data_IF_262051575393
#
_entry.id   IF_262051575393
#
_cell.length_a   1.000
_cell.length_b   1.000
_cell.length_c   1.000
_cell.angle_alpha   90.00
_cell.angle_beta   90.00
_cell.angle_gamma   90.00
#
_symmetry.space_group_name_H-M   'P 1'
#
loop_
_entity.id
_entity.type
_entity.pdbx_description
1 polymer ?
#
# COMPACT_ATOMS: atom_id res chain seq x y z
N UNK A 1 -14.79 -2.59 -16.22
CA UNK A 1 -13.37 -1.12 -16.13
C UNK A 1 -12.70 -1.49 -15.07
N UNK A 2 -11.30 -1.74 -15.09
CA UNK A 2 -10.45 -1.62 -13.73
C UNK A 2 -10.46 -0.02 -12.98
N UNK A 3 -10.77 0.49 -11.90
CA UNK A 3 -10.04 1.37 -11.41
C UNK A 3 -10.03 1.04 -9.96
N UNK A 4 -10.41 -0.08 -9.21
CA UNK A 4 -9.89 -0.21 -7.97
C UNK A 4 -8.25 0.01 -7.87
N UNK A 5 -8.30 0.20 -6.70
CA UNK A 5 -6.92 0.28 -5.75
C UNK A 5 -6.81 -0.64 -5.08
N UNK A 6 -5.91 -1.55 -5.04
CA UNK A 6 -5.66 -2.12 -3.92
C UNK A 6 -3.80 -1.89 -3.13
N UNK A 7 -4.41 -1.99 -2.22
CA UNK A 7 -3.51 -2.24 -0.85
C UNK A 7 -2.82 -3.66 -0.64
N UNK A 8 -1.25 -3.77 -0.55
CA UNK A 8 -0.36 -4.41 0.04
C UNK A 8 0.44 -4.32 0.90
N UNK A 9 0.77 -5.05 2.06
CA UNK A 9 1.62 -4.51 3.17
C UNK A 9 1.55 -5.55 4.52
N UNK A 10 2.61 -5.62 5.26
CA UNK A 10 2.82 -5.88 6.38
C UNK A 10 1.61 -5.57 7.42
N UNK A 11 1.28 -6.85 8.65
CA UNK A 11 0.19 -6.36 9.60
C UNK A 11 0.75 -4.96 9.81
N UNK A 12 -0.46 -3.92 10.49
CA UNK A 12 -0.29 -2.90 10.97
C UNK A 12 0.68 -1.66 10.56
N UNK A 13 0.78 -1.95 8.88
CA UNK A 13 1.06 -0.60 8.29
C UNK A 13 0.04 0.18 8.11
N UNK A 14 -1.07 0.00 8.17
CA UNK A 14 -2.46 1.29 7.66
C UNK A 14 -2.56 1.45 6.75
N UNK A 15 -2.83 0.02 6.08
CA UNK A 15 -3.27 -0.15 4.70
C UNK A 15 -4.79 0.31 4.64
N UNK A 16 -5.82 -0.18 5.63
CA UNK A 16 -7.21 0.37 5.80
C UNK A 16 -7.27 1.57 5.81
N UNK A 17 -6.46 2.21 7.40
CA UNK A 17 -6.78 3.59 7.52
C UNK A 17 -6.31 4.32 5.86
N UNK A 18 -5.19 3.89 5.08
CA UNK A 18 -5.18 4.28 3.96
C UNK A 18 -6.07 4.93 2.89
N UNK A 19 -6.38 4.04 2.60
CA UNK A 19 -7.53 3.53 2.02
C UNK A 19 -8.80 4.59 2.29
N UNK A 20 -9.27 4.78 3.42
CA UNK A 20 -10.31 5.67 4.10
C UNK A 20 -9.96 6.97 4.18
N UNK A 21 -8.68 7.22 4.31
CA UNK A 21 -8.22 9.11 4.19
C UNK A 21 -8.23 9.23 2.68
N UNK A 22 -8.08 8.38 1.95
CA UNK A 22 -7.83 8.77 0.25
C UNK A 22 -9.42 8.36 -0.32
N UNK A 23 -10.11 8.16 0.68
CA UNK A 23 -11.59 8.22 0.22
C UNK A 23 -12.13 7.31 -0.88
N UNK A 24 -11.29 5.93 -0.81
CA UNK A 24 -11.66 4.55 -1.42
C UNK A 24 -12.28 3.54 -0.69
N UNK A 25 -12.19 3.80 0.02
CA UNK A 25 -13.32 2.96 1.64
C UNK A 25 -13.68 3.83 2.52
N UNK A 26 -15.30 3.40 3.04
CA UNK A 26 -16.34 4.35 3.32
C UNK A 26 -16.60 3.06 4.96
N UNK A 27 -16.04 2.21 4.64
CA UNK A 27 -16.07 0.73 5.79
C UNK A 27 -15.37 1.40 7.10
N UNK A 28 -15.66 0.87 8.57
CA UNK A 28 -15.04 1.51 9.20
C UNK A 28 -13.56 0.84 9.44
N UNK A 29 -12.64 1.13 10.12
CA UNK A 29 -11.40 0.66 10.19
C UNK A 29 -11.79 -0.49 11.30
N UNK A 30 -10.65 -1.90 10.55
CA UNK A 30 -10.91 -2.40 11.65
C UNK A 30 -9.71 -3.63 10.86
N UNK A 31 -8.84 -4.91 11.41
CA UNK A 31 -7.90 -5.81 11.02
C UNK A 31 -8.80 -6.65 9.77
N UNK A 32 -8.18 -6.48 8.41
CA UNK A 32 -8.55 -7.18 7.47
C UNK A 32 -7.99 -9.12 7.97
N UNK A 33 -8.80 -9.37 8.18
CA UNK A 33 -8.86 -11.09 8.32
C UNK A 33 -8.65 -12.26 6.79
N UNK A 34 -9.57 -11.73 5.81
CA UNK A 34 -9.62 -11.92 4.62
C UNK A 34 -9.47 -11.01 3.47
N UNK A 35 -9.43 -11.01 2.47
CA UNK A 35 -9.16 -10.27 1.01
C UNK A 35 -10.84 -9.36 1.16
N UNK A 36 -10.75 -7.83 1.50
CA UNK A 36 -12.09 -7.15 1.32
C UNK A 36 -12.15 -6.51 -0.16
N UNK A 37 -12.81 -6.72 -0.90
CA UNK A 37 -12.80 -6.26 -2.05
C UNK A 37 -14.39 -5.09 -2.27
N UNK A 38 -13.71 -3.97 -2.63
CA UNK A 38 -15.32 -2.71 -2.42
C UNK A 38 -15.21 -2.45 -3.90
N UNK A 39 -16.29 -1.83 -4.16
CA UNK A 39 -16.15 -0.69 -5.30
C UNK A 39 -14.80 0.23 -6.25
N UNK A 40 -14.19 0.79 -4.76
CA UNK A 40 -12.86 1.21 -5.34
C UNK A 40 -11.95 1.01 -4.80
N UNK A 41 -11.47 -0.37 -4.07
CA UNK A 41 -10.58 -0.87 -3.05
C UNK A 41 -10.34 -2.48 -2.79
N UNK A 42 -9.19 -2.55 -2.76
CA UNK A 42 -8.74 -4.06 -2.85
C UNK A 42 -7.78 -3.94 -1.28
N UNK A 43 -8.74 -4.56 -0.41
CA UNK A 43 -7.63 -4.68 0.79
C UNK A 43 -7.07 -5.87 1.42
N UNK A 44 -6.26 -6.16 1.71
CA UNK A 44 -5.43 -7.61 1.80
C UNK A 44 -4.79 -7.90 3.25
N UNK A 45 -5.38 -8.72 3.50
CA UNK A 45 -4.44 -9.30 4.90
C UNK A 45 -2.83 -9.25 4.51
N UNK A 46 -2.72 -8.28 5.87
CA UNK A 46 -1.16 -8.05 5.89
C UNK A 46 -0.41 -9.89 5.70
N UNK A 47 -0.90 -10.93 6.35
CA UNK A 47 -0.37 -12.19 6.33
C UNK A 47 -0.06 -13.22 4.67
N UNK A 48 -0.68 -12.18 3.89
CA UNK A 48 -0.52 -12.09 2.89
C UNK A 48 0.77 -12.51 2.28
N UNK A 49 1.64 -11.22 2.76
CA UNK A 49 2.19 -11.09 1.63
C UNK A 49 3.82 -11.65 2.73
N UNK A 50 3.39 -12.24 4.12
CA UNK A 50 4.59 -12.67 4.98
C UNK A 50 4.35 -14.04 4.41
N UNK A 51 3.49 -14.55 3.82
CA UNK A 51 3.55 -16.64 3.65
C UNK A 51 3.43 -16.62 2.13
N UNK A 52 4.70 -17.60 1.44
CA UNK A 52 4.38 -17.36 0.11
C UNK A 52 3.51 -17.83 -0.36
N UNK A 53 2.95 -19.15 0.29
CA UNK A 53 1.86 -19.86 -0.11
C UNK A 53 0.67 -18.48 -0.62
N UNK A 54 0.45 -17.63 0.13
CA UNK A 54 -0.38 -16.45 -0.63
C UNK A 54 -0.22 -15.75 -1.90
N UNK A 55 0.95 -15.62 -2.28
CA UNK A 55 1.30 -14.61 -3.12
C UNK A 55 0.77 -14.77 -4.63
N UNK A 56 0.20 -16.00 -4.67
CA UNK A 56 -1.04 -16.57 -5.75
C UNK A 56 -2.44 -15.69 -5.91
N UNK A 57 -2.73 -15.75 -4.63
CA UNK A 57 -4.15 -14.29 -4.45
C UNK A 57 -3.47 -13.34 -4.34
N UNK A 58 -2.49 -12.91 -4.21
CA UNK A 58 -2.11 -11.54 -4.56
C UNK A 58 -1.83 -11.08 -5.95
N UNK A 59 -1.10 -11.80 -6.72
CA UNK A 59 -0.90 -11.47 -8.25
C UNK A 59 -2.83 -11.53 -9.10
N UNK A 60 -3.46 -12.54 -8.33
CA UNK A 60 -4.65 -13.03 -9.22
C UNK A 60 -6.04 -11.44 -8.66
N UNK A 61 -5.56 -11.39 -7.57
CA UNK A 61 -6.54 -9.96 -7.02
C UNK A 61 -6.51 -8.73 -7.81
N UNK A 62 -5.09 -8.55 -7.62
CA UNK A 62 -4.07 -7.38 -8.61
C UNK A 62 -4.83 -7.30 -9.98
N UNK A 63 -5.09 -8.46 -10.37
CA UNK A 63 -5.78 -8.32 -11.82
C UNK A 63 -7.22 -7.50 -11.86
N UNK A 64 -7.88 -7.57 -10.48
CA UNK A 64 -8.90 -6.61 -10.95
C UNK A 64 -8.25 -4.98 -9.77
N UNK A 65 -7.77 -4.82 -10.28
CA UNK A 65 -7.11 -3.29 -9.58
C UNK A 65 -5.92 -2.44 -10.84
N UNK A 66 -6.25 -1.30 -10.84
CA UNK A 66 -5.23 -0.69 -11.52
C UNK A 66 -4.30 0.05 -11.20
N UNK A 67 -3.97 0.18 -9.79
CA UNK A 67 -3.04 0.30 -9.14
C UNK A 67 -3.22 -0.57 -7.88
N UNK A 68 -1.64 -0.82 -7.72
CA UNK A 68 -1.13 -1.68 -6.21
C UNK A 68 -0.82 -0.57 -5.36
N UNK A 69 -1.15 -0.71 -4.47
CA UNK A 69 0.21 0.84 -3.36
C UNK A 69 0.97 -0.50 -2.63
N UNK A 70 1.75 -0.82 -2.47
CA UNK A 70 2.59 -1.20 -1.77
C UNK A 70 3.35 -0.55 -0.35
N UNK A 71 2.88 -1.09 0.79
CA UNK A 71 2.92 -0.22 1.90
C UNK A 71 3.60 -0.56 2.91
N UNK A 72 4.63 0.17 3.66
CA UNK A 72 5.90 -0.03 4.06
C UNK A 72 5.77 0.74 5.41
N UNK A 73 5.83 0.56 6.53
CA UNK A 73 5.99 1.30 7.75
C UNK A 73 7.36 1.68 7.94
N UNK A 74 7.34 3.26 8.10
CA UNK A 74 8.70 4.55 8.34
C UNK A 74 9.48 3.42 9.46
N UNK A 75 8.62 3.31 9.84
CA UNK A 75 9.31 2.50 11.72
C UNK A 75 9.98 1.36 11.71
N UNK A 76 9.27 0.37 11.31
CA UNK A 76 9.49 -1.01 11.17
C UNK A 76 9.35 -1.39 10.01
N UNK A 77 10.03 -1.14 8.86
CA UNK A 77 10.40 -1.45 7.38
C UNK A 77 10.11 -2.85 7.35
N UNK A 78 9.47 -3.66 6.38
CA UNK A 78 9.26 -4.80 5.88
C UNK A 78 10.01 -4.96 4.26
N UNK A 79 10.87 -6.04 4.31
CA UNK A 79 10.93 -6.40 3.05
C UNK A 79 9.45 -7.00 1.83
N UNK A 80 9.06 -6.49 1.18
CA UNK A 80 8.52 -7.50 -0.19
C UNK A 80 9.73 -8.18 -0.98
N UNK A 81 8.66 -9.44 -1.44
CA UNK A 81 9.14 -10.47 -2.22
C UNK A 81 10.20 -9.54 -3.60
N UNK A 82 10.94 -9.95 -4.05
CA UNK A 82 12.12 -8.93 -5.01
C UNK A 82 11.35 -9.23 -6.37
N UNK A 83 11.39 -8.17 -7.00
CA UNK A 83 10.28 -7.80 -8.33
C UNK A 83 8.88 -8.52 -7.90
N UNK A 84 8.22 -8.23 -6.84
CA UNK A 84 6.87 -8.53 -6.99
C UNK A 84 5.94 -7.25 -7.58
N UNK A 85 6.79 -6.44 -8.15
CA UNK A 85 5.31 -5.61 -8.41
C UNK A 85 5.73 -5.85 -9.99
N UNK A 86 6.62 -6.55 -10.84
CA UNK A 86 6.40 -7.33 -12.05
C UNK A 86 5.61 -8.02 -12.72
N UNK A 87 5.36 -9.20 -11.47
CA UNK A 87 4.54 -9.51 -11.88
C UNK A 87 2.68 -9.37 -11.21
N UNK A 88 3.08 -8.32 -10.81
CA UNK A 88 1.28 -7.93 -10.24
C UNK A 88 0.92 -7.20 -11.49
N UNK A 89 -0.40 -7.30 -11.76
CA UNK A 89 -1.44 -6.72 -13.11
C UNK A 89 -1.69 -5.45 -13.04
N UNK A 90 -1.07 -4.94 -12.43
CA UNK A 90 -1.02 -3.49 -12.18
C UNK A 90 -0.21 -2.37 -12.29
N UNK A 91 -0.39 -1.02 -11.87
CA UNK A 91 0.71 -0.29 -12.06
C UNK A 91 1.07 0.24 -10.73
N UNK A 92 2.06 0.03 -9.93
CA UNK A 92 2.99 -0.39 -9.03
C UNK A 92 3.40 1.05 -7.84
N UNK A 93 2.58 1.57 -7.11
CA UNK A 93 3.28 2.39 -6.17
C UNK A 93 3.66 1.90 -5.31
N UNK A 94 4.55 2.77 -4.40
CA UNK A 94 5.01 2.36 -3.33
C UNK A 94 4.82 3.76 -2.03
N UNK A 95 4.20 3.42 -0.83
CA UNK A 95 3.55 4.32 0.26
C UNK A 95 4.62 3.83 1.66
N UNK A 96 5.45 4.93 2.02
CA UNK A 96 5.85 5.05 3.25
C UNK A 96 5.10 5.43 3.91
N UNK A 97 4.31 5.04 5.11
CA UNK A 97 3.63 5.46 5.87
C UNK A 97 4.06 5.38 7.45
N UNK A 98 3.25 6.63 7.86
CA UNK A 98 3.52 6.50 9.46
C UNK A 98 4.71 7.72 10.01
N UNK A 99 4.92 8.65 8.64
CA UNK A 99 6.21 9.26 8.68
C UNK A 99 5.87 10.80 10.14
N UNK A 100 4.95 10.72 10.58
CA UNK A 100 4.39 11.49 11.69
C UNK A 100 5.12 10.72 13.23
N UNK A 101 5.27 9.81 13.43
CA UNK A 101 5.45 9.30 14.37
C UNK A 101 7.44 9.67 14.76
N UNK A 102 7.96 10.39 13.82
CA UNK A 102 9.04 11.02 13.95
C UNK A 102 8.84 12.36 15.39
N UNK A 103 7.31 12.58 15.06
CA UNK A 103 7.49 13.58 16.60
C UNK A 103 6.67 13.23 17.61
N UNK A 104 6.93 11.05 17.50
CA UNK A 104 6.56 11.00 18.80
C UNK A 104 8.29 10.21 19.15
N UNK A 105 8.75 10.70 18.55
CA UNK A 105 10.64 10.60 19.06
C UNK A 105 11.14 9.03 18.31
N UNK A 106 10.09 8.88 17.42
CA UNK A 106 10.78 7.37 16.71
C UNK A 106 11.64 7.33 15.99
N UNK A 107 12.58 6.81 15.74
CA UNK A 107 12.97 6.93 14.45
C UNK A 107 13.21 6.28 13.54
N UNK A 108 13.01 7.02 12.91
CA UNK A 108 12.41 7.06 11.04
C UNK A 108 13.15 5.75 9.75
N UNK A 109 13.21 4.94 9.38
CA UNK A 109 13.97 4.33 8.55
C UNK A 109 13.63 4.48 7.33
N UNK A 110 13.82 5.58 6.60
CA UNK A 110 13.19 5.88 5.45
C UNK A 110 14.35 5.38 4.34
N UNK A 111 15.04 5.45 4.08
CA UNK A 111 16.35 4.79 3.33
C UNK A 111 16.20 3.28 3.69
N UNK A 112 16.31 2.42 4.30
CA UNK A 112 15.83 0.69 4.40
C UNK A 112 14.03 0.81 3.66
N UNK A 113 13.19 1.72 4.18
CA UNK A 113 12.39 1.25 3.34
C UNK A 113 11.74 1.59 1.61
N UNK A 114 12.92 3.23 1.62
CA UNK A 114 12.95 3.02 0.13
C UNK A 114 13.87 1.61 -0.74
N UNK A 115 14.65 1.11 0.05
CA UNK A 115 14.94 0.23 -0.61
C UNK A 115 14.41 -0.82 -0.71
N UNK A 116 13.50 -1.48 0.08
CA UNK A 116 12.64 -2.61 -0.20
C UNK A 116 11.79 -2.51 -0.70
N UNK A 117 11.22 -1.18 -1.04
CA UNK A 117 9.93 -0.86 -2.32
C UNK A 117 10.95 -0.93 -3.76
N UNK A 118 12.59 -0.47 -3.91
CA UNK A 118 13.21 -0.61 -5.14
C UNK A 118 13.14 -1.65 -5.52
N UNK A 119 13.69 -2.47 -4.52
CA UNK A 119 14.33 -3.93 -4.80
C UNK A 119 12.70 -4.97 -4.53
N UNK A 120 11.16 -4.18 -4.62
CA UNK A 120 10.13 -5.02 -5.18
C UNK A 120 10.02 -4.37 -6.60
N UNK A 121 10.40 -2.98 -7.47
CA UNK A 121 10.38 -3.37 -8.67
C UNK A 121 9.73 -2.24 -8.57
N UNK A 122 9.08 -1.19 -7.50
CA UNK A 122 8.24 0.06 -7.42
C UNK A 122 9.15 1.72 -7.85
N UNK A 123 9.14 2.23 -8.67
CA UNK A 123 9.91 3.54 -9.13
C UNK A 123 9.32 4.63 -8.24
N UNK A 124 8.32 5.00 -8.51
CA UNK A 124 7.34 5.88 -7.79
C UNK A 124 7.26 5.50 -6.25
N UNK A 125 7.37 6.47 -5.17
CA UNK A 125 7.54 6.64 -3.58
C UNK A 125 7.03 7.72 -3.44
N UNK A 126 5.88 7.35 -2.25
CA UNK A 126 5.31 8.56 -1.40
C UNK A 126 5.39 8.21 -0.07
N UNK A 127 6.02 9.41 0.16
CA UNK A 127 6.00 9.67 2.14
C UNK A 127 4.75 9.82 3.10
N UNK A 128 3.92 9.48 3.87
CA UNK A 128 2.78 9.99 4.12
C UNK A 128 2.98 9.60 5.44
N UNK A 129 1.39 10.45 5.99
CA UNK A 129 0.89 9.66 7.39
C UNK A 129 -0.51 9.62 7.26
N UNK A 130 -1.03 8.41 6.90
CA UNK A 130 -3.00 8.01 6.76
C UNK A 130 -3.32 9.11 7.75
N UNK A 131 -2.82 8.91 9.81
CA UNK A 131 -3.23 9.75 10.34
C UNK A 131 -3.06 11.27 10.35
N UNK A 132 -2.71 11.74 9.83
CA UNK A 132 -2.39 12.96 10.04
C UNK A 132 -2.54 13.66 8.51
N UNK A 133 -2.67 13.42 7.28
CA UNK A 133 -3.43 13.69 6.40
C UNK A 133 -1.76 13.74 5.66
N UNK A 134 -0.67 13.87 5.78
CA UNK A 134 0.95 14.49 5.22
C UNK A 134 0.63 13.77 4.01
N UNK A 135 1.33 13.85 2.75
CA UNK A 135 1.75 13.63 1.58
C UNK A 135 0.59 13.07 0.92
N UNK A 136 -1.02 13.25 1.64
CA UNK A 136 -2.08 12.09 1.13
C UNK A 136 -2.39 13.09 -0.43
N UNK A 137 -2.45 14.22 -0.33
CA UNK A 137 -2.92 15.25 -1.27
C UNK A 137 -2.19 14.52 -2.76
N UNK A 138 -0.60 14.55 -2.68
CA UNK A 138 0.25 13.94 -3.87
C UNK A 138 -0.13 12.88 -4.42
N UNK A 139 -0.13 11.90 -2.92
CA UNK A 139 -0.50 10.84 -3.29
C UNK A 139 -2.14 10.29 -4.36
N UNK A 140 -3.08 10.91 -3.76
CA UNK A 140 -4.35 11.17 -4.17
C UNK A 140 -4.26 11.35 -5.60
N UNK A 141 -3.33 12.92 -5.94
CA UNK A 141 -3.63 13.22 -7.31
C UNK A 141 -2.85 12.24 -8.46
N UNK A 142 -1.56 11.24 -7.78
CA UNK A 142 -1.05 11.14 -8.68
C UNK A 142 -2.07 9.36 -9.21
N UNK A 143 -2.92 8.95 -8.12
CA UNK A 143 -4.03 8.08 -8.04
C UNK A 143 -4.98 8.35 -8.88
N UNK A 144 -5.42 9.31 -8.81
CA UNK A 144 -6.57 9.99 -9.62
C UNK A 144 -5.64 9.93 -11.08
N UNK A 145 -5.23 10.55 -11.38
CA UNK A 145 -4.29 10.55 -12.60
C UNK A 145 -3.82 9.14 -13.49
N UNK A 146 -3.66 8.75 -13.14
CA UNK A 146 -3.32 6.76 -13.31
C UNK A 146 -5.22 6.63 -13.67
N UNK A 147 -6.14 6.62 -12.74
CA UNK A 147 -7.18 6.28 -12.85
C UNK A 147 -8.27 6.78 -14.18
N UNK A 148 -7.84 8.33 -14.42
CA UNK A 148 -8.22 8.72 -15.52
C UNK A 148 -7.80 8.36 -17.01
N UNK A 149 -6.70 7.50 -17.01
CA UNK A 149 -6.31 6.95 -18.13
C UNK A 149 -6.75 5.87 -18.86
#
# INVERSE_FOLDING_TARGET
MKKRVMVIGSTGVGKTTLLEKLGLRNKRVKKTESVDVDAFSIDTPGEFLDIPRFYNALIVFSSKAKIVLLVVDAVDPKPFPSGISKVLRAVALGVINKIDLLYDGKELKIDLARKFLRDAGVKEVFEVSALTGFGLIELKKRIDDILAC
#
